data_IF_107367700645
#
_entry.id   IF_107367700645
#
_cell.length_a   1.000
_cell.length_b   1.000
_cell.length_c   1.000
_cell.angle_alpha   90.00
_cell.angle_beta   90.00
_cell.angle_gamma   90.00
#
_symmetry.space_group_name_H-M   'P 1'
#
loop_
_entity.id
_entity.type
_entity.pdbx_description
1 polymer ?
#
# COMPACT_ATOMS: atom_id res chain seq x y z
N UNK A 1 -4.01 10.63 8.94
CA UNK A 1 -4.88 9.21 8.35
C UNK A 1 -4.03 8.37 7.49
N UNK A 2 -4.33 7.28 7.36
CA UNK A 2 -3.37 6.58 6.08
C UNK A 2 -3.62 7.03 5.06
N UNK A 3 -2.96 6.18 3.85
CA UNK A 3 -3.23 6.00 2.66
C UNK A 3 -3.37 4.96 2.62
N UNK A 4 -4.33 4.50 1.68
CA UNK A 4 -4.73 2.68 1.36
C UNK A 4 -4.15 2.50 -0.10
N UNK A 5 -3.36 0.98 -0.29
CA UNK A 5 -3.78 0.89 -1.16
C UNK A 5 -4.68 -0.59 -2.07
N UNK A 6 -5.69 0.04 -2.77
CA UNK A 6 -6.26 -1.62 -2.79
C UNK A 6 -6.83 -2.44 -4.11
N UNK A 7 -7.61 -2.84 -4.60
CA UNK A 7 -7.53 -3.80 -5.65
C UNK A 7 -7.26 -3.32 -7.36
N UNK A 8 -6.92 -2.17 -7.35
CA UNK A 8 -6.50 -1.63 -8.74
C UNK A 8 -5.26 -1.89 -9.00
N UNK A 9 -4.25 -2.02 -7.79
CA UNK A 9 -3.02 -2.39 -7.72
C UNK A 9 -2.27 -2.72 -8.84
N UNK A 10 -1.51 -2.64 -10.04
CA UNK A 10 -1.04 -3.46 -11.28
C UNK A 10 0.58 -3.61 -10.82
N UNK A 11 1.37 -3.55 -9.64
CA UNK A 11 2.47 -3.88 -9.30
C UNK A 11 3.35 -2.48 -9.92
N UNK A 12 3.03 -1.41 -10.60
CA UNK A 12 3.97 -0.14 -10.94
C UNK A 12 5.02 -0.24 -10.61
N UNK A 13 5.12 0.36 -9.15
CA UNK A 13 5.92 0.49 -8.22
C UNK A 13 6.44 2.17 -8.26
N UNK A 14 5.87 2.96 -8.78
CA UNK A 14 6.06 4.78 -9.13
C UNK A 14 5.57 5.24 -7.69
N UNK A 15 4.88 4.87 -6.83
CA UNK A 15 4.32 5.42 -5.44
C UNK A 15 5.61 5.05 -4.20
N UNK A 16 6.42 4.09 -4.77
CA UNK A 16 7.44 3.80 -3.81
C UNK A 16 8.55 5.02 -3.78
N UNK A 17 8.88 5.08 -5.34
CA UNK A 17 10.30 6.23 -5.62
C UNK A 17 9.60 7.99 -4.76
N UNK A 18 8.57 8.21 -4.51
CA UNK A 18 7.73 8.99 -3.88
C UNK A 18 7.74 9.34 -2.53
N UNK A 19 7.34 8.17 -1.40
CA UNK A 19 7.34 7.96 -0.64
C UNK A 19 8.29 8.48 0.72
N UNK A 20 8.51 9.58 1.32
CA UNK A 20 9.38 10.08 1.69
C UNK A 20 9.64 9.45 3.48
N UNK A 21 8.80 8.50 3.43
CA UNK A 21 9.52 7.46 5.03
C UNK A 21 9.57 6.01 4.25
N UNK A 22 8.99 5.42 2.84
CA UNK A 22 9.58 4.29 2.06
C UNK A 22 8.82 3.46 3.26
N UNK A 23 7.72 3.72 3.51
CA UNK A 23 6.32 2.94 4.06
C UNK A 23 5.66 1.87 3.04
N UNK A 24 5.81 1.85 1.46
CA UNK A 24 5.25 1.38 0.87
C UNK A 24 6.31 0.15 0.23
N UNK A 25 5.57 -1.04 0.31
CA UNK A 25 6.67 -2.44 0.56
C UNK A 25 5.61 -3.48 -0.60
N UNK A 26 6.22 -3.98 -1.66
CA UNK A 26 5.65 -4.75 -2.21
C UNK A 26 5.32 -6.30 -1.79
N UNK A 27 4.07 -6.13 -1.89
CA UNK A 27 3.56 -7.97 -0.97
C UNK A 27 3.93 -9.08 -1.86
N UNK A 28 4.66 -9.86 -0.86
CA UNK A 28 5.49 -11.17 -1.17
C UNK A 28 4.71 -12.12 -0.03
N UNK A 29 4.78 -13.57 -0.62
CA UNK A 29 4.81 -13.73 -2.24
C UNK A 29 3.48 -13.35 -2.96
N UNK A 30 3.89 -13.08 -4.07
CA UNK A 30 2.90 -12.83 -4.82
C UNK A 30 1.15 -13.17 -4.70
N UNK A 31 1.35 -14.30 -4.99
CA UNK A 31 -0.31 -15.33 -5.05
C UNK A 31 -0.76 -14.81 -3.48
N UNK A 32 -0.24 -14.61 -2.44
CA UNK A 32 -0.70 -14.78 -0.82
C UNK A 32 -1.00 -12.76 -1.06
N UNK A 33 0.05 -12.22 -1.38
CA UNK A 33 0.02 -10.60 -1.36
C UNK A 33 0.01 -9.79 -2.77
N UNK A 34 -1.05 -9.99 -3.51
CA UNK A 34 -0.80 -9.49 -5.15
C UNK A 34 -0.50 -8.06 -4.97
N UNK A 35 -0.57 -6.84 -4.11
CA UNK A 35 -0.57 -6.01 -4.07
C UNK A 35 0.85 -4.92 -4.00
N UNK A 36 1.28 -3.80 -3.60
CA UNK A 36 2.12 -3.03 -3.11
C UNK A 36 0.77 -3.00 -1.56
N UNK A 37 1.80 -2.77 -0.52
CA UNK A 37 0.97 -2.22 0.73
C UNK A 37 1.20 -0.98 1.64
N UNK A 38 0.70 -0.39 1.68
CA UNK A 38 1.12 0.88 2.72
C UNK A 38 1.26 0.53 4.22
N UNK A 39 1.98 1.10 5.24
CA UNK A 39 2.06 0.71 6.66
C UNK A 39 1.40 1.73 6.94
N UNK A 40 0.30 1.56 7.96
CA UNK A 40 -0.12 2.70 8.35
C UNK A 40 0.39 3.40 9.84
N UNK A 41 1.45 2.83 10.37
CA UNK A 41 2.01 3.32 11.31
C UNK A 41 2.53 3.95 11.01
N UNK A 42 3.33 3.97 9.64
CA UNK A 42 4.63 4.47 9.33
C UNK A 42 4.19 5.78 8.26
N UNK A 43 3.15 5.86 7.61
CA UNK A 43 2.29 6.71 6.77
C UNK A 43 2.18 7.41 7.60
N UNK A 44 2.87 9.15 6.65
CA UNK A 44 2.70 10.09 7.28
C UNK A 44 1.60 11.37 6.72
N UNK A 45 0.58 10.67 6.12
CA UNK A 45 -0.24 11.48 5.29
C UNK A 45 -0.04 12.48 4.26
N UNK A 46 1.16 12.43 3.42
CA UNK A 46 1.83 13.47 3.06
C UNK A 46 1.33 13.36 1.20
N UNK A 47 0.36 12.43 0.66
CA UNK A 47 -0.67 12.29 -0.23
C UNK A 47 0.52 12.59 -1.57
N UNK A 48 1.93 12.10 -1.50
CA UNK A 48 2.68 11.97 -2.61
C UNK A 48 2.55 10.82 -3.72
N UNK A 49 2.11 10.08 -3.19
CA UNK A 49 1.95 8.82 -3.73
C UNK A 49 0.65 8.47 -4.74
N UNK A 50 -0.41 9.58 -4.04
CA UNK A 50 -1.90 9.66 -4.88
C UNK A 50 -1.71 9.63 -6.62
N UNK A 51 -0.73 10.92 -6.64
CA UNK A 51 -1.04 11.40 -8.24
C UNK A 51 -0.17 10.30 -8.92
N UNK A 52 0.87 9.65 -8.21
CA UNK A 52 1.82 8.93 -9.06
C UNK A 52 1.26 7.53 -9.34
N UNK A 53 0.33 6.85 -8.99
CA UNK A 53 -0.57 5.58 -9.14
C UNK A 53 -1.04 5.96 -10.52
N UNK A 54 -0.30 5.13 -11.49
CA UNK A 54 -1.41 5.12 -12.90
C UNK A 54 -2.87 4.97 -13.32
N UNK A 55 -3.47 3.73 -11.99
CA UNK A 55 -4.42 3.73 -11.77
C UNK A 55 -5.28 3.62 -10.85
N UNK A 56 -5.17 5.09 -10.21
CA UNK A 56 -5.91 5.51 -9.25
C UNK A 56 -5.91 4.69 -8.03
N UNK A 57 -5.43 3.71 -7.50
CA UNK A 57 -5.30 2.39 -6.96
C UNK A 57 -4.83 3.04 -5.17
N UNK A 58 -4.70 4.39 -5.24
CA UNK A 58 -4.38 4.59 -3.63
C UNK A 58 -5.52 5.74 -3.14
N UNK A 59 -5.93 5.99 -1.90
CA UNK A 59 -6.42 7.32 -1.60
C UNK A 59 -6.34 6.99 -0.34
N UNK A 60 -6.93 8.24 0.39
CA UNK A 60 -6.77 8.47 1.99
C UNK A 60 -8.02 7.53 2.35
N UNK A 61 -7.54 6.71 3.44
CA UNK A 61 -8.92 5.85 3.77
C UNK A 61 -10.10 6.37 4.14
N UNK A 62 -10.31 8.02 4.30
CA UNK A 62 -11.50 8.61 4.62
C UNK A 62 -12.48 8.68 3.31
N UNK A 63 -11.35 8.34 2.24
CA UNK A 63 -12.06 8.61 0.62
C UNK A 63 -12.30 7.38 -0.35
N UNK A 64 -12.09 6.35 0.55
CA UNK A 64 -12.26 5.08 -0.30
C UNK A 64 -13.66 4.71 -0.53
N UNK A 65 -13.84 4.13 -1.57
CA UNK A 65 -15.41 3.95 -2.19
C UNK A 65 -16.01 2.45 -1.13
N UNK A 66 -16.90 2.33 -0.52
CA UNK A 66 -17.41 0.91 0.41
C UNK A 66 -17.08 -0.47 -0.20
N UNK A 67 -16.76 -0.32 -1.70
CA UNK A 67 -16.76 -1.81 -2.11
C UNK A 67 -14.38 -2.12 -1.96
N UNK A 68 -13.83 -0.95 -1.47
CA UNK A 68 -12.88 -1.09 -1.10
C UNK A 68 -12.69 -1.21 0.11
N UNK A 69 -13.35 -0.75 1.28
CA UNK A 69 -13.02 -0.53 2.31
C UNK A 69 -11.89 -1.72 3.30
N UNK A 70 -12.50 -3.11 2.98
CA UNK A 70 -11.70 -4.10 3.23
C UNK A 70 -10.08 -3.83 2.92
N UNK A 71 -9.66 -3.72 2.40
CA UNK A 71 -8.50 -2.62 1.83
C UNK A 71 -7.72 -2.34 2.87
N UNK A 72 -8.39 -1.85 3.97
CA UNK A 72 -7.57 -1.03 5.26
C UNK A 72 -6.88 -1.77 6.20
N UNK A 73 -7.86 -2.74 6.52
CA UNK A 73 -7.17 -3.46 7.49
C UNK A 73 -6.14 -4.50 6.78
N UNK A 74 -6.36 -4.71 5.56
CA UNK A 74 -5.50 -6.04 4.43
C UNK A 74 -3.94 -5.11 4.29
N UNK A 75 -3.88 -3.98 4.27
CA UNK A 75 -2.87 -2.93 4.12
C UNK A 75 -2.38 -3.55 5.43
N UNK A 76 -2.70 -2.85 6.85
CA UNK A 76 -2.57 -3.37 8.56
C UNK A 76 -1.65 -4.50 8.19
N UNK A 77 -2.46 -5.71 7.91
CA UNK A 77 -2.17 -7.14 8.31
C UNK A 77 -1.15 -7.44 7.57
N UNK A 78 -0.61 -6.93 6.03
CA UNK A 78 0.38 -7.19 5.82
C UNK A 78 1.93 -6.78 6.42
N UNK A 79 1.51 -6.04 7.52
CA UNK A 79 2.81 -5.50 8.16
C UNK A 79 2.78 -6.20 9.67
N UNK A 80 1.50 -6.60 10.20
CA UNK A 80 1.08 -7.26 11.53
C UNK A 80 1.48 -8.55 11.23
N UNK A 81 1.09 -9.07 10.54
CA UNK A 81 0.46 -10.89 10.44
C UNK A 81 1.44 -10.98 8.60
N UNK A 82 1.69 -10.44 7.90
CA UNK A 82 2.36 -10.96 6.84
C UNK A 82 3.71 -10.86 6.93
N UNK A 83 4.24 -10.34 5.79
CA UNK A 83 5.70 -10.26 6.08
C UNK A 83 6.80 -9.13 6.16
N UNK A 84 5.43 -8.08 6.00
CA UNK A 84 5.50 -6.83 5.81
C UNK A 84 7.27 -6.35 5.57
N UNK A 85 7.89 -5.63 6.04
CA UNK A 85 9.39 -4.72 5.37
C UNK A 85 10.58 -6.29 4.80
N UNK A 86 9.94 -7.60 5.86
CA UNK A 86 10.80 -8.45 6.01
C UNK A 86 11.00 -9.48 3.81
N UNK A 87 9.55 -9.10 3.56
CA UNK A 87 9.64 -8.65 2.21
C UNK A 87 10.51 -8.10 1.46
N UNK A 88 11.03 -7.20 1.67
CA UNK A 88 12.62 -6.31 0.92
C UNK A 88 13.89 -7.07 0.74
N UNK A 89 14.25 -8.30 1.29
CA UNK A 89 14.95 -9.29 1.76
C UNK A 89 14.88 -10.34 0.28
N UNK A 90 13.22 -10.58 0.09
CA UNK A 90 13.00 -11.53 -0.91
C UNK A 90 13.10 -11.12 -2.49
N UNK A 91 13.25 -9.99 -2.80
CA UNK A 91 13.11 -9.57 -4.19
C UNK A 91 14.54 -9.23 -4.75
#
# INVERSE_FOLDING_TARGET
MTHVIFDLCIRDGACVEVCPVECIIPGMPEEEWPWYYIDPETCIDCGACVPECPTDAILPEEDLPDEYAYTTELNAMYFEEGPGYEALDMV
#
